data_IF_733914077575
#
_entry.id   IF_733914077575
#
_cell.length_a   1.000
_cell.length_b   1.000
_cell.length_c   1.000
_cell.angle_alpha   90.00
_cell.angle_beta   90.00
_cell.angle_gamma   90.00
#
_symmetry.space_group_name_H-M   'P 1'
#
loop_
_entity.id
_entity.type
_entity.pdbx_description
1 polymer ?
#
# COMPACT_ATOMS: atom_id res chain seq x y z
N UNK A 1 19.96 -15.72 9.44
CA UNK A 1 18.60 -16.07 9.28
C UNK A 1 18.28 -15.19 8.47
N UNK A 2 17.42 -15.41 7.23
CA UNK A 2 16.73 -13.88 6.41
C UNK A 2 14.92 -14.00 6.53
N UNK A 3 14.88 -12.88 7.17
CA UNK A 3 14.14 -12.18 6.91
C UNK A 3 13.41 -11.88 6.02
N UNK A 4 12.32 -12.83 5.70
CA UNK A 4 11.66 -13.24 4.48
C UNK A 4 10.46 -13.09 4.02
N UNK A 5 9.11 -12.34 4.94
CA UNK A 5 8.25 -11.68 4.00
C UNK A 5 7.44 -11.32 5.44
N UNK A 6 6.42 -11.19 5.42
CA UNK A 6 5.31 -10.33 6.00
C UNK A 6 4.85 -11.37 7.44
N UNK A 7 5.42 -12.48 8.04
CA UNK A 7 5.35 -12.82 8.86
C UNK A 7 6.73 -12.63 9.65
N UNK A 8 7.89 -12.19 9.64
CA UNK A 8 9.03 -12.00 10.51
C UNK A 8 8.94 -10.72 11.11
N UNK A 9 8.32 -10.14 11.00
CA UNK A 9 7.95 -8.47 11.85
C UNK A 9 7.40 -8.79 13.04
N UNK A 10 8.15 -8.14 14.28
CA UNK A 10 7.41 -8.27 15.16
C UNK A 10 5.94 -7.76 15.36
N UNK A 11 4.78 -8.64 15.65
CA UNK A 11 3.36 -7.71 15.86
C UNK A 11 3.52 -6.27 16.92
N UNK A 12 4.27 -6.48 17.58
CA UNK A 12 4.87 -5.01 18.45
C UNK A 12 4.68 -3.94 17.21
N UNK A 13 5.56 -3.55 15.70
CA UNK A 13 5.88 -2.74 15.19
C UNK A 13 4.28 -2.53 13.89
N UNK A 14 2.86 -3.49 14.47
CA UNK A 14 2.16 -2.87 13.17
C UNK A 14 0.69 -3.38 14.35
N UNK A 15 0.29 -1.98 14.40
CA UNK A 15 -0.68 -1.51 14.89
C UNK A 15 -1.59 0.15 13.43
N UNK A 16 -3.03 -0.19 14.02
CA UNK A 16 -3.96 0.42 13.02
C UNK A 16 -3.02 1.20 12.97
N UNK A 17 -2.91 2.54 13.70
CA UNK A 17 -2.65 3.39 13.36
C UNK A 17 -0.99 4.03 13.48
N UNK A 18 0.07 2.91 13.86
CA UNK A 18 1.49 2.90 13.97
C UNK A 18 1.67 1.88 13.20
N UNK A 19 2.33 1.70 11.94
CA UNK A 19 2.91 0.17 11.34
C UNK A 19 4.12 0.80 10.78
N UNK A 20 4.82 -0.29 10.30
CA UNK A 20 6.32 -0.27 9.18
C UNK A 20 5.16 -1.10 7.92
N UNK A 21 5.49 -0.10 7.14
CA UNK A 21 5.22 -0.82 5.74
C UNK A 21 6.58 -1.14 4.98
N UNK A 22 6.38 -2.42 4.07
CA UNK A 22 8.12 -2.98 3.12
C UNK A 22 6.98 -1.78 1.79
N UNK A 23 8.56 -1.27 1.06
CA UNK A 23 8.18 -0.67 0.09
C UNK A 23 9.03 -1.54 -0.89
N UNK A 24 7.61 -1.60 -2.29
CA UNK A 24 8.02 -2.49 -3.32
C UNK A 24 8.39 -1.61 -4.44
N UNK A 25 7.84 -0.82 -4.94
CA UNK A 25 8.00 0.24 -5.80
C UNK A 25 7.88 1.19 -5.36
N UNK A 26 9.15 2.00 -6.05
CA UNK A 26 9.37 3.47 -5.27
C UNK A 26 8.37 4.06 -6.36
N UNK A 27 8.07 5.62 -5.67
CA UNK A 27 7.25 6.84 -6.40
C UNK A 27 8.19 6.83 -7.24
N UNK A 28 7.67 7.24 -8.55
CA UNK A 28 7.97 7.77 -10.09
C UNK A 28 8.44 6.49 -10.90
N UNK A 29 8.25 5.07 -10.74
CA UNK A 29 8.65 3.95 -10.98
C UNK A 29 7.28 3.72 -12.17
N UNK A 30 8.18 3.15 -13.46
CA UNK A 30 7.28 2.40 -14.18
C UNK A 30 7.52 0.57 -14.22
N UNK A 31 7.94 0.18 -13.44
CA UNK A 31 8.70 -0.87 -12.94
C UNK A 31 7.47 -1.65 -11.72
N UNK A 32 6.73 -2.82 -12.07
CA UNK A 32 6.04 -3.06 -11.08
C UNK A 32 7.13 -4.57 -10.41
N UNK A 33 7.26 -4.50 -9.31
CA UNK A 33 8.18 -5.20 -8.27
C UNK A 33 6.79 -5.83 -7.33
N UNK A 34 7.02 -7.16 -6.81
CA UNK A 34 6.57 -7.92 -6.03
C UNK A 34 7.35 -8.73 -4.80
N UNK A 35 7.53 -8.81 -4.11
CA UNK A 35 8.34 -9.82 -2.93
C UNK A 35 7.51 -10.92 -3.75
N UNK A 36 8.96 -11.96 -3.57
CA UNK A 36 8.95 -13.49 -3.78
C UNK A 36 8.41 -13.78 -2.74
N UNK A 37 7.57 -14.23 -2.39
CA UNK A 37 7.03 -14.71 -0.96
C UNK A 37 8.21 -16.59 -0.31
N UNK A 38 8.52 -16.85 -1.60
CA UNK A 38 9.24 -17.97 -1.83
C UNK A 38 10.92 -18.27 -1.23
N UNK A 39 11.44 -16.37 -1.97
CA UNK A 39 12.85 -16.62 -1.52
C UNK A 39 12.89 -14.94 -0.60
N UNK A 40 12.10 -14.34 -1.14
CA UNK A 40 12.36 -13.46 -0.21
C UNK A 40 12.79 -12.22 -0.77
N UNK A 41 12.92 -12.47 -2.18
CA UNK A 41 13.32 -11.74 -3.16
C UNK A 41 12.63 -10.59 -3.74
N UNK A 42 12.98 -9.59 -4.44
CA UNK A 42 11.91 -8.76 -5.63
C UNK A 42 12.16 -9.48 -6.30
N UNK A 43 10.57 -9.75 -7.10
CA UNK A 43 11.00 -10.22 -8.55
C UNK A 43 9.74 -8.88 -9.23
N UNK A 44 11.01 -8.99 -10.87
CA UNK A 44 10.15 -8.03 -11.55
C UNK A 44 9.13 -8.40 -12.08
N UNK A 45 7.72 -7.73 -12.11
CA UNK A 45 5.97 -8.45 -12.58
C UNK A 45 6.36 -8.05 -13.96
N UNK A 46 6.12 -6.80 -14.17
CA UNK A 46 6.45 -6.30 -15.42
C UNK A 46 7.19 -4.94 -15.66
N UNK A 47 6.94 -4.43 -16.01
CA UNK A 47 6.71 -2.95 -16.75
C UNK A 47 5.85 -2.63 -17.46
N UNK A 48 4.98 -1.69 -16.79
CA UNK A 48 3.46 -0.69 -16.88
C UNK A 48 3.61 -0.41 -18.63
N UNK A 49 2.59 -1.32 -19.23
CA UNK A 49 1.73 -0.80 -20.42
C UNK A 49 2.05 0.48 -20.93
N UNK A 50 1.16 1.06 -20.02
CA UNK A 50 1.15 2.24 -19.84
C UNK A 50 2.19 3.51 -20.05
N UNK A 51 1.72 5.01 -19.95
CA UNK A 51 2.70 5.66 -19.92
C UNK A 51 2.89 6.35 -18.38
N UNK A 52 1.91 5.91 -17.70
CA UNK A 52 2.08 5.82 -16.17
C UNK A 52 3.19 5.76 -15.33
N UNK A 53 3.48 6.45 -14.28
CA UNK A 53 4.09 6.26 -12.69
C UNK A 53 3.29 6.01 -11.87
N UNK A 54 4.47 5.24 -10.88
CA UNK A 54 3.34 4.89 -9.73
C UNK A 54 3.69 6.41 -8.61
N UNK A 55 2.51 7.00 -8.70
CA UNK A 55 2.18 8.26 -7.88
C UNK A 55 2.71 8.59 -6.80
N UNK A 56 3.16 7.24 -5.86
CA UNK A 56 3.64 7.27 -4.54
C UNK A 56 4.54 6.08 -4.10
N UNK A 57 5.10 6.28 -3.22
CA UNK A 57 5.74 4.56 -3.10
C UNK A 57 4.91 3.97 -2.72
N UNK A 58 4.74 2.23 -3.05
CA UNK A 58 3.97 1.75 -2.76
C UNK A 58 4.77 0.15 -2.51
N UNK A 59 3.74 -0.40 -1.44
CA UNK A 59 3.97 -1.20 -0.88
C UNK A 59 3.00 -2.29 -0.42
N UNK A 60 3.35 -2.90 1.03
CA UNK A 60 2.65 -3.69 1.75
C UNK A 60 2.57 -3.99 3.03
N UNK A 61 1.87 -3.63 3.92
CA UNK A 61 1.47 -3.94 5.79
C UNK A 61 2.11 -5.60 6.20
N UNK A 62 3.12 -5.75 6.81
CA UNK A 62 3.12 -6.62 6.65
C UNK A 62 2.42 -7.40 8.17
N UNK A 63 1.89 -8.33 7.98
CA UNK A 63 1.16 -9.32 9.32
C UNK A 63 -0.38 -8.78 9.00
N UNK A 64 -0.94 -8.38 8.12
CA UNK A 64 -1.90 -8.25 7.34
C UNK A 64 -2.52 -9.35 6.28
N UNK A 65 -4.03 -9.46 6.47
CA UNK A 65 -4.35 -9.97 5.36
C UNK A 65 -5.52 -9.88 4.98
N UNK A 66 -5.75 -9.84 3.32
CA UNK A 66 -6.78 -8.88 2.53
C UNK A 66 -7.81 -9.88 2.33
N UNK A 67 -8.68 -9.18 1.62
CA UNK A 67 -10.04 -10.11 1.09
C UNK A 67 -9.54 -10.89 -0.56
N UNK A 68 -9.06 -10.02 -0.75
CA UNK A 68 -7.58 -10.88 -1.91
C UNK A 68 -6.72 -11.99 -1.70
N UNK A 69 -6.56 -12.32 -0.77
CA UNK A 69 -5.99 -13.43 -0.14
C UNK A 69 -4.05 -12.83 -0.29
N UNK A 70 -4.16 -11.32 -0.35
CA UNK A 70 -2.97 -10.54 0.03
C UNK A 70 -2.62 -9.88 0.83
N UNK A 71 -1.21 -9.67 1.33
CA UNK A 71 -1.30 -8.16 2.33
C UNK A 71 -1.62 -7.36 1.97
N UNK A 72 -1.98 -6.17 2.97
CA UNK A 72 -2.94 -4.62 2.64
C UNK A 72 -1.82 -4.18 2.45
N UNK A 73 -2.48 -3.65 0.92
CA UNK A 73 -1.30 -2.33 0.19
C UNK A 73 -1.65 -1.33 0.87
N UNK A 74 -0.34 -0.75 0.26
CA UNK A 74 -0.28 0.92 1.09
C UNK A 74 0.42 1.99 -0.22
N UNK A 75 -0.29 2.81 -0.25
CA UNK A 75 0.12 4.35 -0.90
C UNK A 75 1.28 4.86 0.36
N UNK A 76 2.42 5.12 -0.03
CA UNK A 76 3.16 5.87 0.59
C UNK A 76 3.63 7.32 0.62
N UNK A 77 2.68 8.76 1.09
CA UNK A 77 2.95 9.43 0.68
C UNK A 77 3.79 10.14 1.03
N UNK A 78 4.90 10.36 0.70
CA UNK A 78 6.36 10.80 1.12
C UNK A 78 7.13 12.18 0.06
N UNK A 79 7.80 13.21 0.61
CA UNK A 79 8.84 13.98 -0.57
C UNK A 79 9.37 13.46 -1.36
N UNK A 80 10.22 12.10 -1.20
CA UNK A 80 11.31 11.18 -1.92
C UNK A 80 10.65 9.81 -2.10
N UNK A 81 11.29 9.43 -3.40
CA UNK A 81 11.23 8.09 -3.70
C UNK A 81 12.10 7.05 -2.58
N UNK A 82 11.69 6.34 -1.98
CA UNK A 82 11.68 4.98 -1.32
C UNK A 82 11.94 4.39 -1.59
N UNK A 83 13.65 3.50 -1.49
CA UNK A 83 14.10 2.63 -2.24
C UNK A 83 13.39 0.90 -1.37
N UNK A 84 13.38 0.34 -2.76
CA UNK A 84 12.85 -0.94 -2.62
C UNK A 84 13.47 -1.93 -1.44
N UNK A 85 12.38 -2.67 -0.89
CA UNK A 85 12.79 -3.39 0.64
C UNK A 85 13.28 -2.91 1.92
N UNK A 86 12.76 -1.23 1.26
CA UNK A 86 13.32 -0.54 2.78
C UNK A 86 11.91 -0.65 3.75
N UNK A 87 12.10 -0.57 5.17
CA UNK A 87 10.91 -0.83 6.21
C UNK A 87 10.65 0.80 6.50
N UNK A 88 9.27 1.17 6.37
CA UNK A 88 9.39 2.78 6.73
C UNK A 88 8.07 2.78 7.76
N UNK A 89 8.12 3.48 8.84
CA UNK A 89 7.22 3.55 9.88
C UNK A 89 6.47 4.47 9.39
N UNK A 90 5.09 4.41 9.15
CA UNK A 90 3.79 5.26 8.87
C UNK A 90 2.38 5.32 9.65
N UNK A 91 2.16 6.00 9.59
CA UNK A 91 0.70 6.48 9.87
C UNK A 91 -0.31 6.25 8.81
N UNK A 92 -1.74 6.27 8.89
CA UNK A 92 -2.85 6.05 7.72
C UNK A 92 -3.19 7.12 8.00
N UNK A 93 -4.00 7.88 6.91
CA UNK A 93 -4.44 9.22 6.80
C UNK A 93 -5.60 9.11 5.97
N UNK A 94 -6.35 7.75 5.11
CA UNK A 94 -7.54 7.71 4.78
C UNK A 94 -6.53 6.28 4.19
N UNK A 95 -7.74 5.85 2.61
CA UNK A 95 -8.07 4.93 1.96
C UNK A 95 -8.51 4.90 0.82
N UNK A 96 -8.23 4.41 -0.69
CA UNK A 96 -8.58 3.85 -1.53
C UNK A 96 -9.46 2.83 -1.57
N UNK A 97 -10.83 2.38 -1.79
CA UNK A 97 -11.11 1.36 -2.18
C UNK A 97 -11.31 1.22 -3.64
N UNK A 98 -11.41 -0.22 -4.25
CA UNK A 98 -11.27 -0.53 -5.82
C UNK A 98 -11.31 -1.85 -5.88
N UNK A 99 -12.14 -2.27 -6.73
CA UNK A 99 -12.11 -3.55 -7.37
C UNK A 99 -11.31 -4.17 -8.46
N UNK A 100 -10.87 -5.04 -8.19
CA UNK A 100 -9.77 -5.25 -8.82
C UNK A 100 -10.39 -7.15 -9.60
N UNK A 101 -10.93 -7.10 -10.63
CA UNK A 101 -11.30 -8.75 -11.37
C UNK A 101 -12.28 -9.23 -10.30
N UNK A 102 -13.02 -8.28 -9.56
CA UNK A 102 -14.37 -9.04 -8.86
C UNK A 102 -13.95 -8.85 -7.44
N UNK A 103 -12.63 -8.51 -7.26
CA UNK A 103 -12.54 -8.47 -5.55
C UNK A 103 -12.02 -7.33 -4.91
N UNK A 104 -12.41 -6.94 -3.76
CA UNK A 104 -12.06 -5.22 -3.37
C UNK A 104 -10.61 -5.60 -3.18
N UNK A 105 -9.68 -4.67 -3.43
CA UNK A 105 -8.57 -4.60 -3.32
C UNK A 105 -7.83 -2.99 -2.82
N UNK A 106 -8.51 -2.85 -1.44
CA UNK A 106 -8.95 -1.46 -1.02
C UNK A 106 -7.02 -1.28 -0.59
N UNK A 107 -6.11 -0.13 -0.77
CA UNK A 107 -4.94 0.83 -0.53
C UNK A 107 -5.12 1.67 0.60
N UNK A 108 -4.81 1.63 1.25
CA UNK A 108 -4.21 2.35 2.68
C UNK A 108 -2.99 3.58 1.88
N UNK A 109 -3.54 4.81 2.52
CA UNK A 109 -2.71 5.82 2.14
C UNK A 109 -2.31 6.17 3.44
N UNK A 110 -0.86 6.64 3.27
CA UNK A 110 0.13 6.58 5.02
C UNK A 110 0.87 7.59 4.58
N UNK A 111 1.24 7.64 5.50
CA UNK A 111 2.47 9.23 5.55
C UNK A 111 3.71 8.70 6.67
N UNK A 112 5.29 8.71 6.64
CA UNK A 112 5.82 8.44 7.19
C UNK A 112 5.94 9.77 8.51
N UNK A 113 6.77 8.86 9.31
CA UNK A 113 6.51 9.82 10.82
C UNK A 113 7.57 11.05 10.30
N UNK A 114 8.46 10.68 10.18
CA UNK A 114 10.17 11.29 9.86
C UNK A 114 9.79 12.14 8.61
N UNK A 115 8.72 12.42 7.42
CA UNK A 115 8.48 13.43 6.48
C UNK A 115 8.24 14.59 7.39
N UNK A 116 9.44 15.72 7.06
CA UNK A 116 8.76 17.02 7.67
C UNK A 116 7.76 17.82 6.39
N UNK A 117 8.01 17.16 5.14
CA UNK A 117 6.90 17.58 4.09
C UNK A 117 5.09 17.48 4.83
N UNK A 118 5.10 15.98 4.65
CA UNK A 118 3.94 15.53 5.27
C UNK A 118 3.49 15.38 6.33
N UNK A 119 4.24 15.33 7.40
CA UNK A 119 3.90 14.88 8.74
C UNK A 119 2.86 15.69 10.20
N UNK A 120 2.89 17.08 8.83
CA UNK A 120 1.67 17.96 9.53
C UNK A 120 0.42 17.85 9.41
N UNK A 121 -0.33 16.27 8.27
CA UNK A 121 -0.98 15.87 8.05
C UNK A 121 -1.43 14.75 8.57
N UNK A 122 -2.94 14.57 8.87
CA UNK A 122 -3.67 13.58 9.90
C UNK A 122 -4.64 12.81 8.83
N UNK A 123 -4.96 13.89 8.49
CA UNK A 123 -6.40 13.11 7.23
C UNK A 123 -6.30 13.36 5.86
N UNK A 124 -6.61 12.79 5.34
CA UNK A 124 -7.40 13.13 3.82
C UNK A 124 -7.71 14.27 3.15
N UNK A 125 -8.44 14.67 4.45
CA UNK A 125 -9.02 15.86 3.75
C UNK A 125 -8.33 16.89 4.02
N UNK A 126 -7.27 17.09 4.74
CA UNK A 126 -6.10 18.20 5.12
C UNK A 126 -5.09 18.20 3.38
N UNK A 127 -5.51 17.21 2.94
CA UNK A 127 -4.00 16.84 1.55
C UNK A 127 -5.03 17.19 0.28
N UNK A 128 -3.75 18.12 -0.37
CA UNK A 128 -4.68 19.15 -1.61
C UNK A 128 -5.47 17.66 -2.70
N UNK A 129 -6.74 18.51 -3.08
CA UNK A 129 -7.42 17.07 -3.86
C UNK A 129 -6.51 16.51 -5.16
N UNK A 130 -5.86 17.10 -5.82
CA UNK A 130 -4.95 16.78 -6.74
C UNK A 130 -4.20 15.94 -6.75
N UNK A 131 -3.90 15.56 -5.66
CA UNK A 131 -2.73 14.23 -4.71
C UNK A 131 -3.62 12.95 -5.19
N UNK A 132 -4.80 13.19 -4.64
CA UNK A 132 -5.64 12.09 -4.87
C UNK A 132 -6.33 11.65 -6.47
N UNK A 133 -6.25 13.12 -7.27
CA UNK A 133 -6.71 12.55 -8.55
C UNK A 133 -6.01 12.10 -9.27
N UNK A 134 -4.72 12.20 -8.87
CA UNK A 134 -3.27 11.21 -9.50
C UNK A 134 -3.24 10.16 -9.10
N UNK A 135 -3.81 9.67 -7.60
CA UNK A 135 -3.31 8.12 -7.68
C UNK A 135 -5.05 7.58 -8.27
N UNK A 136 -6.15 8.46 -7.94
CA UNK A 136 -7.50 7.78 -8.67
C UNK A 136 -6.97 7.19 -10.38
N UNK A 137 -6.52 8.46 -10.94
CA UNK A 137 -6.10 8.51 -12.78
C UNK A 137 -5.20 7.26 -12.83
N UNK A 138 -4.63 7.08 -12.03
CA UNK A 138 -3.72 5.91 -11.93
C UNK A 138 -4.08 4.66 -11.79
N UNK A 139 -4.77 3.92 -10.77
CA UNK A 139 -5.34 3.27 -11.18
C UNK A 139 -6.47 3.06 -11.62
N UNK A 140 -6.71 3.80 -12.50
CA UNK A 140 -8.07 3.27 -13.21
C UNK A 140 -7.77 2.90 -14.50
N UNK A 141 -6.21 3.69 -14.72
CA UNK A 141 -5.79 3.24 -16.34
C UNK A 141 -4.33 2.36 -16.57
N UNK A 142 -3.30 2.15 -15.06
CA UNK A 142 -2.30 1.68 -15.61
C UNK A 142 -2.40 -0.17 -15.73
N UNK A 143 -3.62 -0.71 -15.94
CA UNK A 143 -4.17 -1.93 -16.43
C UNK A 143 -4.78 -2.04 -18.02
N UNK A 144 -4.81 -0.59 -18.34
CA UNK A 144 -5.88 -0.39 -19.62
C UNK A 144 -5.29 -0.69 -20.90
N UNK A 145 -3.90 -0.93 -21.32
CA UNK A 145 -3.27 -1.30 -22.42
C UNK A 145 -3.01 -2.99 -22.34
N UNK A 146 -3.14 -3.59 -20.84
CA UNK A 146 -3.54 -4.95 -21.12
C UNK A 146 -4.93 -5.61 -20.37
N UNK A 147 -5.83 -4.73 -20.83
CA UNK A 147 -7.12 -5.30 -21.45
C UNK A 147 -7.62 -5.73 -20.12
N UNK A 148 -7.38 -5.36 -19.10
CA UNK A 148 -7.96 -5.38 -17.66
C UNK A 148 -8.50 -4.19 -17.02
N UNK A 149 -9.92 -4.45 -16.54
CA UNK A 149 -10.67 -3.29 -16.18
C UNK A 149 -10.25 -2.91 -14.22
N UNK A 150 -10.37 -1.75 -14.51
CA UNK A 150 -9.81 -1.65 -12.48
C UNK A 150 -11.39 -0.27 -12.27
N UNK A 151 -12.12 -0.54 -11.50
CA UNK A 151 -12.62 0.71 -10.79
C UNK A 151 -12.25 1.27 -9.37
N UNK A 152 -12.58 2.56 -9.06
CA UNK A 152 -12.18 3.12 -7.96
C UNK A 152 -13.78 3.71 -7.64
N UNK A 153 -13.85 3.03 -6.74
CA UNK A 153 -15.08 3.09 -6.29
C UNK A 153 -15.26 4.90 -5.27
N UNK A 154 -14.28 4.61 -3.88
CA UNK A 154 -14.35 5.97 -3.13
C UNK A 154 -12.99 5.87 -2.93
N UNK A 155 -12.90 7.38 -2.37
CA UNK A 155 -11.90 7.83 -1.34
C UNK A 155 -12.51 8.08 0.15
N UNK A 156 -11.73 7.17 1.20
CA UNK A 156 -12.62 7.02 2.21
C UNK A 156 -11.54 7.72 3.23
N UNK A 157 -11.93 8.25 4.82
CA UNK A 157 -10.94 9.10 5.69
C UNK A 157 -10.06 8.13 6.38
N UNK A 158 -9.45 8.57 7.36
CA UNK A 158 -8.73 8.12 8.05
C UNK A 158 -9.75 6.79 9.00
N UNK A 159 -10.75 7.31 9.86
CA UNK A 159 -11.03 6.45 9.88
C UNK A 159 -11.53 4.96 9.57
N UNK A 160 -11.74 5.10 8.16
CA UNK A 160 -12.03 3.85 7.78
C UNK A 160 -10.90 3.52 7.76
N UNK A 161 -9.59 3.46 7.00
CA UNK A 161 -8.50 3.28 6.64
C UNK A 161 -7.88 2.41 8.34
N UNK A 162 -7.75 3.13 9.44
CA UNK A 162 -7.75 1.97 10.73
C UNK A 162 -8.29 1.25 10.65
N UNK A 163 -10.04 1.20 10.73
CA UNK A 163 -10.63 -0.21 10.74
C UNK A 163 -10.13 -1.34 9.38
N UNK A 164 -10.16 -1.42 8.38
CA UNK A 164 -9.88 -1.85 7.52
C UNK A 164 -8.29 -2.74 8.13
N UNK A 165 -7.11 -1.58 8.62
CA UNK A 165 -6.00 -2.36 8.98
C UNK A 165 -6.34 -2.92 10.17
N UNK A 166 -7.30 -2.65 11.41
CA UNK A 166 -7.30 -3.85 12.23
C UNK A 166 -7.80 -5.09 11.67
N UNK A 167 -8.79 -4.85 10.73
CA UNK A 167 -10.00 -5.93 10.15
C UNK A 167 -8.60 -7.00 9.44
N UNK A 168 -7.87 -6.96 8.88
CA UNK A 168 -6.63 -7.17 8.24
C UNK A 168 -5.69 -7.57 8.67
N UNK A 169 -5.54 -7.47 10.22
CA UNK A 169 -4.48 -7.71 11.31
C UNK A 169 -5.18 -9.27 11.81
N UNK A 170 -6.73 -8.79 12.25
CA UNK A 170 -7.28 -9.93 13.06
C UNK A 170 -7.36 -10.79 11.79
N UNK A 171 -7.83 -10.69 10.87
CA UNK A 171 -7.82 -11.75 10.25
C UNK A 171 -6.77 -12.79 9.61
N UNK A 172 -5.36 -11.88 9.91
CA UNK A 172 -4.07 -12.45 9.66
C UNK A 172 -3.73 -13.68 11.06
N UNK A 173 -4.32 -13.25 12.51
CA UNK A 173 -3.57 -13.52 13.43
C UNK A 173 -4.52 -14.75 13.43
N UNK A 174 -5.91 -14.70 13.00
CA UNK A 174 -6.76 -16.04 12.82
C UNK A 174 -6.45 -16.98 12.32
N UNK A 175 -6.02 -16.70 10.77
CA UNK A 175 -5.16 -17.64 9.78
C UNK A 175 -3.74 -18.44 10.18
N UNK A 176 -3.04 -17.34 10.68
CA UNK A 176 -1.25 -18.07 10.99
C UNK A 176 -0.11 -17.55 12.44
N UNK A 177 -1.52 -17.19 13.42
CA UNK A 177 -0.86 -17.54 14.61
C UNK A 177 -2.08 -17.90 16.00
N UNK A 178 -2.76 -19.35 15.28
CA UNK A 178 -3.11 -19.89 15.96
C UNK A 178 -1.85 -21.53 16.62
#
# INVERSE_FOLDING_TARGET
>A
MCIRDRHDISPKRIKPEDFFAVVEISKGSKTKYELDKETGILRLDRVLYTSTHYPANYGFIPRTYAADKDPLYVLVLCSEPIQPMALIQCYPIGMITMMDNGYADDKIIAIPFEDPTYNSYHDISEIPRHVFEEMSHFFSVYKSLERKETAIDEIQDRAAAVKVIEEAIETYIELYCR
#
